data_IF_599434827247
#
_entry.id   IF_599434827247
#
_cell.length_a   1.000
_cell.length_b   1.000
_cell.length_c   1.000
_cell.angle_alpha   90.00
_cell.angle_beta   90.00
_cell.angle_gamma   90.00
#
_symmetry.space_group_name_H-M   'P 1'
#
loop_
_entity.id
_entity.type
_entity.pdbx_description
1 polymer ?
#
# COMPACT_ATOMS: atom_id res chain seq x y z
N UNK A 1 13.08 -16.21 7.57
CA UNK A 1 12.77 -14.73 6.86
C UNK A 1 12.16 -14.94 5.71
N UNK A 2 10.33 -14.81 6.14
CA UNK A 2 9.48 -15.27 5.10
C UNK A 2 10.24 -14.02 3.68
N UNK A 3 10.37 -14.44 3.02
CA UNK A 3 10.72 -14.01 1.27
C UNK A 3 9.84 -13.23 1.11
N UNK A 4 8.95 -12.07 1.60
CA UNK A 4 8.30 -10.99 0.58
C UNK A 4 8.69 -10.82 -0.66
N UNK A 5 7.80 -10.96 -1.70
CA UNK A 5 8.11 -10.29 -2.73
C UNK A 5 8.20 -8.79 -3.00
N UNK A 6 9.11 -8.29 -3.46
CA UNK A 6 9.11 -6.46 -3.71
C UNK A 6 8.75 -6.36 -4.64
N UNK A 7 7.92 -5.21 -4.90
CA UNK A 7 7.67 -4.56 -6.05
C UNK A 7 8.37 -3.36 -5.59
N UNK A 8 9.05 -2.63 -7.11
CA UNK A 8 9.27 -1.27 -7.43
C UNK A 8 8.65 -0.66 -8.26
N UNK A 9 7.84 0.92 -7.67
CA UNK A 9 7.30 1.39 -8.47
C UNK A 9 8.13 3.18 -8.36
N UNK A 10 7.58 3.29 -9.61
CA UNK A 10 8.09 4.82 -10.04
C UNK A 10 6.81 5.78 -9.55
N UNK A 11 7.08 6.76 -9.19
CA UNK A 11 6.15 7.72 -9.04
C UNK A 11 6.92 9.41 -9.13
N UNK A 12 5.79 10.01 -9.87
CA UNK A 12 5.74 11.49 -9.45
C UNK A 12 6.03 11.94 -8.28
N UNK A 13 7.19 13.21 -7.98
CA UNK A 13 7.46 13.64 -6.53
C UNK A 13 6.08 14.34 -6.25
N UNK A 14 5.36 14.46 -6.67
CA UNK A 14 3.72 15.01 -6.49
C UNK A 14 2.97 13.65 -5.11
N UNK A 15 2.59 12.77 -6.18
CA UNK A 15 2.08 11.63 -5.79
C UNK A 15 2.74 10.80 -4.70
N UNK A 16 4.21 10.88 -4.90
CA UNK A 16 5.24 10.20 -3.51
C UNK A 16 4.88 11.05 -2.34
N UNK A 17 5.12 12.49 -1.80
CA UNK A 17 4.74 13.39 -1.69
C UNK A 17 3.15 13.50 -0.73
N UNK A 18 2.21 13.49 -1.56
CA UNK A 18 0.69 12.80 -1.32
C UNK A 18 0.87 11.39 -0.42
N UNK A 19 1.27 10.48 -0.91
CA UNK A 19 1.07 8.69 0.37
C UNK A 19 1.56 9.29 1.32
N UNK A 20 3.15 9.88 1.57
CA UNK A 20 4.12 10.76 2.50
C UNK A 20 2.92 10.65 3.78
N UNK A 21 1.89 11.83 2.85
CA UNK A 21 1.72 12.45 3.89
C UNK A 21 0.06 11.70 4.72
N UNK A 22 -0.54 10.76 3.54
CA UNK A 22 -1.57 10.06 4.23
C UNK A 22 -0.91 8.92 5.05
N UNK A 23 0.10 8.68 4.42
CA UNK A 23 0.14 7.94 5.27
C UNK A 23 0.84 7.70 6.98
N UNK A 24 1.28 9.01 7.30
CA UNK A 24 1.76 9.64 8.60
C UNK A 24 0.18 10.08 9.11
N UNK A 25 -0.92 10.68 8.01
CA UNK A 25 -1.95 10.57 9.16
C UNK A 25 -2.98 9.66 9.54
N UNK A 26 -2.23 8.42 8.64
CA UNK A 26 -2.96 7.23 9.51
C UNK A 26 -1.88 6.20 10.10
N UNK A 27 -0.91 7.13 11.02
CA UNK A 27 0.26 6.21 11.78
C UNK A 27 1.02 5.13 11.19
N UNK A 28 1.30 5.29 10.11
CA UNK A 28 1.64 4.17 9.19
C UNK A 28 2.76 4.23 8.46
N UNK A 29 3.73 3.47 8.57
CA UNK A 29 4.88 3.53 7.29
C UNK A 29 4.04 3.40 6.01
N UNK A 30 4.88 4.57 5.07
CA UNK A 30 4.36 4.25 3.36
C UNK A 30 4.19 3.20 3.04
N UNK A 31 4.92 2.26 3.04
CA UNK A 31 4.57 1.02 2.91
C UNK A 31 3.47 0.22 2.91
N UNK A 32 3.57 0.08 4.36
CA UNK A 32 2.19 -0.63 5.03
C UNK A 32 0.87 0.38 4.89
N UNK A 33 1.06 1.72 4.07
CA UNK A 33 -0.54 2.27 3.64
C UNK A 33 -0.49 1.88 2.61
N UNK A 34 1.07 1.95 1.66
CA UNK A 34 0.77 1.33 -0.14
C UNK A 34 0.14 -0.11 0.04
N UNK A 35 0.31 -1.02 0.72
CA UNK A 35 0.16 -2.42 1.28
C UNK A 35 -1.81 -2.67 1.40
N UNK A 36 -1.95 -1.88 2.36
CA UNK A 36 -3.43 -1.53 2.64
C UNK A 36 -3.89 -1.21 1.54
N UNK A 37 -3.89 -0.17 0.57
CA UNK A 37 -4.34 0.29 -0.58
C UNK A 37 -4.62 -1.05 -1.25
N UNK A 38 -3.54 -1.40 -2.01
CA UNK A 38 -3.45 -2.62 -2.47
C UNK A 38 -4.28 -3.75 -2.11
N UNK A 39 -4.14 -4.21 -1.15
CA UNK A 39 -5.23 -5.11 -0.58
C UNK A 39 -6.48 -4.76 -0.57
N UNK A 40 -7.10 -3.64 0.13
CA UNK A 40 -8.05 -3.45 -0.09
C UNK A 40 -8.69 -3.30 -1.70
N UNK A 41 -7.84 -2.91 -2.58
CA UNK A 41 -8.50 -2.65 -3.87
C UNK A 41 -8.62 -3.50 -4.49
N UNK A 42 -8.10 -5.06 -4.40
CA UNK A 42 -8.00 -6.67 -4.66
C UNK A 42 -9.35 -7.35 -3.69
N UNK A 43 -9.23 -6.78 -2.90
CA UNK A 43 -10.67 -7.70 -2.00
C UNK A 43 -11.72 -7.10 -2.64
N UNK A 44 -11.96 -5.59 -2.62
CA UNK A 44 -12.81 -5.15 -3.42
C UNK A 44 -13.02 -5.60 -4.63
N UNK A 45 -12.44 -5.91 -5.60
CA UNK A 45 -12.45 -6.14 -7.12
C UNK A 45 -12.70 -7.51 -6.58
N UNK A 46 -12.09 -8.53 -5.43
CA UNK A 46 -12.24 -9.90 -5.97
C UNK A 46 -11.41 -10.81 -6.14
N UNK A 47 -9.75 -10.01 -6.32
CA UNK A 47 -8.90 -10.37 -6.34
C UNK A 47 -7.95 -10.97 -5.60
N UNK A 48 -8.26 -10.79 -4.51
CA UNK A 48 -7.72 -11.25 -2.87
C UNK A 48 -9.09 -11.50 -2.05
N UNK A 49 -9.05 -13.06 -1.78
CA UNK A 49 -10.37 -13.30 -0.29
C UNK A 49 -10.13 -12.55 0.40
N UNK A 50 -10.69 -11.98 1.48
CA UNK A 50 -10.85 -10.97 2.44
C UNK A 50 -10.80 -11.81 3.27
N UNK A 51 -8.92 -11.88 3.93
CA UNK A 51 -9.19 -11.88 5.68
C UNK A 51 -10.08 -12.25 6.47
N UNK A 52 -10.69 -13.71 6.88
CA UNK A 52 -12.03 -14.02 8.09
C UNK A 52 -11.25 -13.42 9.13
#
# INVERSE_FOLDING_TARGET
>A
MIRAASIGIRLSDEVKAALDKAAKADRRTLSAYVELLIVADLEAKGFLPKAE
#
